data_IF_425929239341
#
_entry.id   IF_425929239341
#
_cell.length_a   1.000
_cell.length_b   1.000
_cell.length_c   1.000
_cell.angle_alpha   90.00
_cell.angle_beta   90.00
_cell.angle_gamma   90.00
#
_symmetry.space_group_name_H-M   'P 1'
#
loop_
_entity.id
_entity.type
_entity.pdbx_description
1 polymer ?
#
# COMPACT_ATOMS: atom_id res chain seq x y z
N UNK A 1 -23.05 -2.83 -0.92
CA UNK A 1 -23.99 -1.64 -1.17
C UNK A 1 -25.46 -1.65 -0.23
N UNK A 2 -25.64 -0.78 -0.04
CA UNK A 2 -27.03 -0.61 0.99
C UNK A 2 -28.02 0.17 -0.19
N UNK A 3 -29.37 -0.06 -0.23
CA UNK A 3 -30.07 0.83 -1.14
C UNK A 3 -29.75 1.65 -2.33
N UNK A 4 -29.51 0.22 -3.50
CA UNK A 4 -28.29 0.74 -4.37
C UNK A 4 -29.92 0.30 -5.28
N UNK A 5 -29.97 0.98 -6.20
CA UNK A 5 -31.28 1.04 -7.60
C UNK A 5 -30.57 0.20 -8.53
N UNK A 6 -31.03 -1.00 -8.86
CA UNK A 6 -30.46 -1.64 -9.53
C UNK A 6 -31.73 -2.20 -10.40
N UNK A 7 -32.01 -2.74 -11.62
CA UNK A 7 -32.31 -3.39 -12.61
C UNK A 7 -32.76 -4.78 -11.94
N UNK A 8 -34.38 -5.16 -12.47
CA UNK A 8 -34.77 -6.35 -12.37
C UNK A 8 -35.77 -6.73 -13.42
N UNK A 9 -35.52 -8.08 -13.80
CA UNK A 9 -35.96 -8.89 -14.61
C UNK A 9 -37.81 -7.99 -14.73
N UNK A 10 -38.19 -8.24 -15.91
CA UNK A 10 -39.13 -7.99 -16.66
C UNK A 10 -39.51 -6.07 -16.69
N UNK A 11 -38.23 -5.46 -16.75
CA UNK A 11 -38.38 -4.46 -17.46
C UNK A 11 -37.83 -3.26 -16.38
N UNK A 12 -38.16 -3.46 -14.65
CA UNK A 12 -38.05 -2.36 -14.09
C UNK A 12 -36.99 -2.16 -13.42
N UNK A 13 -36.91 -1.61 -12.30
CA UNK A 13 -36.13 -1.52 -11.31
C UNK A 13 -36.53 -1.51 -9.70
N UNK A 14 -35.78 -1.83 -8.51
CA UNK A 14 -35.64 -2.17 -7.40
C UNK A 14 -34.39 -1.30 -6.50
N UNK A 15 -34.62 -1.52 -5.48
CA UNK A 15 -33.44 -1.25 -4.39
C UNK A 15 -32.96 -2.39 -3.64
N UNK A 16 -31.86 -2.61 -3.85
CA UNK A 16 -31.11 -3.95 -3.79
C UNK A 16 -30.13 -3.65 -2.39
N UNK A 17 -29.89 -4.58 -1.38
CA UNK A 17 -28.91 -4.54 -0.42
C UNK A 17 -27.98 -5.84 -0.11
N UNK A 18 -26.87 -4.90 -0.02
CA UNK A 18 -25.98 -6.59 -0.12
C UNK A 18 -24.27 -6.58 -0.55
N UNK A 19 -23.33 -7.43 -0.48
CA UNK A 19 -22.16 -7.28 -0.32
C UNK A 19 -22.27 -7.81 -1.95
N UNK A 20 -23.08 -8.55 -2.76
CA UNK A 20 -23.83 -8.92 -3.82
C UNK A 20 -23.58 -7.40 -4.61
N UNK A 21 -24.29 -6.43 -4.05
CA UNK A 21 -24.23 -4.99 -4.40
C UNK A 21 -23.30 -4.06 -4.54
N UNK A 22 -22.72 -4.45 -3.71
CA UNK A 22 -20.78 -3.94 -3.31
C UNK A 22 -19.63 -4.41 -4.86
N UNK A 23 -20.44 -5.93 -4.84
CA UNK A 23 -19.28 -6.50 -5.94
C UNK A 23 -19.53 -5.50 -7.42
N UNK A 24 -20.46 -5.46 -8.07
CA UNK A 24 -19.90 -4.84 -9.00
C UNK A 24 -19.51 -2.78 -9.13
N UNK A 25 -19.48 -2.87 -7.86
CA UNK A 25 -18.88 -1.30 -8.16
C UNK A 25 -17.47 -1.75 -8.17
N UNK A 26 -17.22 -2.39 -7.56
CA UNK A 26 -15.45 -2.66 -7.12
C UNK A 26 -15.29 -2.98 -9.13
N UNK A 27 -15.96 -4.25 -9.81
CA UNK A 27 -15.96 -4.28 -10.95
C UNK A 27 -15.90 -3.07 -12.08
N UNK A 28 -16.58 -2.15 -11.57
CA UNK A 28 -16.98 -0.97 -12.44
C UNK A 28 -16.01 -0.17 -12.11
N UNK A 29 -14.99 -0.33 -11.33
CA UNK A 29 -13.71 0.78 -11.15
C UNK A 29 -12.46 -0.21 -11.40
N UNK A 30 -12.61 -1.17 -11.64
CA UNK A 30 -11.61 -2.11 -11.89
C UNK A 30 -11.79 -2.05 -13.50
N UNK A 31 -12.51 -2.20 -14.78
CA UNK A 31 -12.87 -1.70 -15.34
C UNK A 31 -12.69 -0.71 -16.33
N UNK A 32 -12.52 0.96 -15.28
CA UNK A 32 -12.30 2.19 -15.54
C UNK A 32 -10.57 1.81 -15.38
N UNK A 33 -10.10 1.25 -14.52
CA UNK A 33 -8.89 1.71 -14.17
C UNK A 33 -8.09 0.73 -15.77
N UNK A 34 -8.60 -0.20 -15.82
CA UNK A 34 -7.87 -0.85 -16.87
C UNK A 34 -8.51 -0.45 -18.27
N UNK A 35 -9.26 0.63 -18.63
CA UNK A 35 -9.49 1.45 -19.71
C UNK A 35 -8.34 2.50 -20.11
N UNK A 36 -7.94 2.66 -18.51
CA UNK A 36 -6.89 3.91 -18.22
C UNK A 36 -5.89 3.27 -18.75
N UNK A 37 -5.28 2.43 -18.29
CA UNK A 37 -4.20 1.15 -18.77
C UNK A 37 -4.50 0.30 -18.77
N UNK A 38 -4.32 -0.33 -20.38
CA UNK A 38 -5.11 -1.40 -20.69
C UNK A 38 -4.13 -2.25 -20.37
N UNK A 39 -2.48 -2.40 -19.62
CA UNK A 39 -0.80 -3.21 -19.74
C UNK A 39 -1.08 -3.28 -18.23
N UNK A 40 -2.21 -2.71 -17.66
CA UNK A 40 -1.73 -2.63 -15.73
C UNK A 40 -2.04 -4.14 -15.18
N UNK A 41 -1.31 -4.80 -14.37
CA UNK A 41 -1.43 -6.08 -13.85
C UNK A 41 -2.56 -6.14 -12.39
N UNK A 42 -2.32 -7.80 -12.01
CA UNK A 42 -3.96 -7.58 -11.60
C UNK A 42 -3.18 -7.41 -10.49
N UNK A 43 -1.93 -7.67 -9.71
CA UNK A 43 -1.59 -7.26 -8.67
C UNK A 43 -1.45 -5.49 -8.14
N UNK A 44 -1.09 -5.13 -9.14
CA UNK A 44 -1.67 -3.35 -9.41
C UNK A 44 -2.65 -3.25 -9.07
N UNK A 45 -3.19 -3.41 -9.61
CA UNK A 45 -5.07 -2.95 -9.73
C UNK A 45 -5.22 -3.57 -8.43
N UNK A 46 -4.61 -4.69 -7.29
CA UNK A 46 -5.10 -4.65 -6.24
C UNK A 46 -5.07 -3.94 -5.55
N UNK A 47 -3.52 -3.52 -5.43
CA UNK A 47 -3.07 -2.59 -4.66
C UNK A 47 -3.20 -1.42 -4.76
N UNK A 48 -3.52 -0.77 -5.86
CA UNK A 48 -3.98 0.47 -6.23
C UNK A 48 -5.43 1.18 -5.05
N UNK A 49 -6.69 -0.19 -5.31
CA UNK A 49 -7.59 -0.28 -4.88
C UNK A 49 -7.71 -0.06 -3.61
N UNK A 50 -6.65 -0.71 -2.63
CA UNK A 50 -6.41 -0.68 -1.21
C UNK A 50 -5.83 0.77 -0.79
N UNK A 51 -4.35 1.08 -1.54
CA UNK A 51 -3.84 2.47 -1.34
C UNK A 51 -4.91 3.61 -1.65
N UNK A 52 -5.91 3.77 -2.29
CA UNK A 52 -6.30 4.45 -2.52
C UNK A 52 -7.76 4.87 -2.23
N UNK A 53 -8.01 3.78 -1.13
CA UNK A 53 -9.39 3.59 -0.86
C UNK A 53 -9.33 4.51 0.38
N UNK A 54 -10.96 5.13 0.53
CA UNK A 54 -11.07 6.09 1.43
C UNK A 54 -11.25 5.41 3.15
N UNK A 55 -10.53 5.71 4.05
CA UNK A 55 -10.12 5.30 4.80
C UNK A 55 -11.74 5.13 5.60
N UNK A 56 -12.38 4.16 6.13
CA UNK A 56 -13.57 4.60 7.10
C UNK A 56 -13.52 3.18 7.86
N UNK A 57 -12.98 3.51 8.95
CA UNK A 57 -13.06 2.38 10.39
C UNK A 57 -14.60 1.79 10.69
N UNK A 58 -14.40 1.02 11.56
CA UNK A 58 -15.98 0.35 11.87
C UNK A 58 -15.99 1.29 13.17
N UNK A 59 -15.07 2.13 13.81
CA UNK A 59 -15.17 2.78 14.79
C UNK A 59 -14.77 4.34 14.29
N UNK A 60 -14.98 4.75 13.20
CA UNK A 60 -14.79 6.00 12.89
C UNK A 60 -13.25 6.49 13.07
N UNK A 61 -11.86 4.95 13.11
CA UNK A 61 -10.89 5.69 13.05
C UNK A 61 -9.99 5.55 11.70
N UNK A 62 -9.30 5.84 11.24
CA UNK A 62 -8.42 5.75 10.09
C UNK A 62 -7.26 4.03 10.05
N UNK A 63 -7.00 3.36 9.00
CA UNK A 63 -6.74 2.22 9.02
C UNK A 63 -7.13 1.12 8.75
N UNK A 64 -6.66 0.20 8.85
CA UNK A 64 -7.43 -1.21 8.11
C UNK A 64 -7.88 -2.16 9.34
N UNK A 65 -9.54 -2.59 9.14
CA UNK A 65 -10.17 -3.34 9.85
C UNK A 65 -10.66 -5.08 8.91
N UNK A 66 -11.30 -5.88 9.66
CA UNK A 66 -11.87 -6.92 9.45
C UNK A 66 -13.29 -6.39 9.03
N UNK A 67 -13.80 -5.05 8.94
CA UNK A 67 -15.14 -4.87 8.53
C UNK A 67 -15.45 -4.16 6.64
N UNK A 68 -14.30 -3.20 6.79
CA UNK A 68 -13.86 -2.30 5.66
C UNK A 68 -12.59 -2.95 5.12
N UNK A 69 -12.09 -3.44 5.70
CA UNK A 69 -10.49 -3.78 4.95
C UNK A 69 -10.05 -2.33 4.58
N UNK A 70 -9.53 -1.93 3.63
CA UNK A 70 -8.58 -0.57 3.84
C UNK A 70 -9.89 0.95 3.33
N UNK A 71 -11.31 0.38 3.70
CA UNK A 71 -12.13 1.39 3.44
C UNK A 71 -12.95 1.10 2.10
N UNK A 72 -13.53 2.71 1.64
CA UNK A 72 -14.19 2.51 0.69
C UNK A 72 -13.76 2.48 -0.31
N UNK A 73 -13.78 2.63 -1.47
CA UNK A 73 -12.94 2.29 -2.89
C UNK A 73 -13.80 3.53 -3.34
N UNK A 74 -12.54 4.24 -3.90
CA UNK A 74 -11.97 5.81 -4.59
C UNK A 74 -11.89 5.78 -5.89
N UNK A 75 -12.85 5.74 -6.74
CA UNK A 75 -12.96 5.20 -8.20
C UNK A 75 -12.01 6.29 -9.26
N UNK A 76 -11.50 7.74 -8.61
CA UNK A 76 -10.89 8.81 -9.12
C UNK A 76 -9.54 8.52 -8.88
N UNK A 77 -9.23 8.57 -7.06
CA UNK A 77 -8.33 8.34 -7.32
C UNK A 77 -7.20 7.06 -7.15
N UNK A 78 -8.25 6.06 -7.86
CA UNK A 78 -7.35 4.71 -8.28
C UNK A 78 -7.12 4.70 -9.56
N UNK A 79 -8.17 5.20 -10.40
CA UNK A 79 -8.01 5.40 -11.96
C UNK A 79 -6.64 6.54 -12.00
N UNK A 80 -6.87 7.45 -11.21
CA UNK A 80 -5.16 8.65 -11.56
C UNK A 80 -4.35 7.57 -11.48
N UNK A 81 -4.48 6.71 -9.98
CA UNK A 81 -2.82 6.08 -9.47
C UNK A 81 -2.77 5.25 -10.64
N UNK A 82 -3.57 4.41 -11.62
CA UNK A 82 -3.30 3.22 -12.38
C UNK A 82 -2.35 3.79 -13.77
N UNK A 83 -3.15 5.31 -13.54
CA UNK A 83 -2.23 6.40 -15.16
C UNK A 83 -0.69 6.62 -14.83
N UNK A 84 -0.66 7.22 -13.49
CA UNK A 84 1.05 7.27 -12.78
C UNK A 84 1.62 5.88 -12.99
N UNK A 85 0.91 4.93 -12.86
CA UNK A 85 1.37 3.97 -12.99
C UNK A 85 2.34 3.60 -11.55
N UNK A 86 2.72 2.05 -11.14
CA UNK A 86 3.35 2.03 -10.19
C UNK A 86 4.64 0.82 -10.21
N UNK A 87 5.74 1.16 -9.36
CA UNK A 87 6.60 0.16 -9.43
C UNK A 87 6.92 -0.44 -7.92
N UNK A 88 8.06 -1.17 -7.85
CA UNK A 88 8.68 -2.51 -6.70
C UNK A 88 9.60 -1.81 -6.25
N UNK A 89 9.49 -1.57 -4.96
CA UNK A 89 10.72 -0.71 -4.27
C UNK A 89 10.77 -2.09 -3.52
N UNK A 90 11.99 -2.32 -3.54
CA UNK A 90 12.99 -3.71 -3.19
C UNK A 90 14.38 -3.70 -2.42
N UNK A 91 14.62 -4.35 -2.02
CA UNK A 91 16.18 -4.34 -1.52
C UNK A 91 15.92 -4.97 0.06
N UNK A 92 17.33 -4.93 0.64
CA UNK A 92 18.07 -5.42 1.74
C UNK A 92 17.84 -3.90 3.00
N UNK A 93 17.77 -4.50 3.99
CA UNK A 93 18.25 -3.63 5.72
C UNK A 93 19.50 -4.69 6.12
N UNK A 94 20.05 -4.40 6.29
CA UNK A 94 21.38 -4.69 7.14
C UNK A 94 21.93 -3.66 8.31
N UNK A 95 22.54 -4.37 9.08
CA UNK A 95 23.09 -3.72 10.09
C UNK A 95 24.58 -3.31 10.05
N UNK A 96 24.88 -2.02 9.77
CA UNK A 96 25.86 -1.10 9.35
C UNK A 96 27.01 -1.55 10.25
N UNK A 97 26.89 -2.43 11.06
CA UNK A 97 28.61 -2.69 12.24
C UNK A 97 29.30 -3.82 12.20
N UNK A 98 28.04 -4.75 11.49
CA UNK A 98 28.18 -6.84 11.28
C UNK A 98 27.85 -6.94 9.95
N UNK A 99 26.75 -6.07 8.86
CA UNK A 99 26.47 -7.03 8.09
C UNK A 99 25.74 -7.94 7.78
N UNK A 100 24.99 -7.92 8.93
CA UNK A 100 24.21 -9.01 9.46
C UNK A 100 22.80 -8.51 8.73
N UNK A 101 21.81 -9.04 8.35
CA UNK A 101 20.29 -8.79 7.93
C UNK A 101 19.74 -8.51 9.28
N UNK A 102 18.70 -7.33 9.16
CA UNK A 102 17.60 -7.17 10.29
C UNK A 102 16.49 -7.70 9.91
N UNK A 103 15.74 -8.28 10.44
CA UNK A 103 14.66 -8.77 10.93
C UNK A 103 13.34 -7.88 10.86
N UNK A 104 12.46 -7.99 10.91
CA UNK A 104 11.52 -7.03 10.80
C UNK A 104 11.80 -5.54 11.04
N UNK A 105 12.74 -4.86 10.03
CA UNK A 105 12.62 -3.47 9.89
C UNK A 105 11.20 -3.32 9.28
N UNK A 106 11.27 -1.81 9.71
CA UNK A 106 10.03 -1.23 9.09
C UNK A 106 10.70 -0.23 7.93
N UNK A 107 9.50 -0.23 6.73
CA UNK A 107 9.78 0.46 5.78
C UNK A 107 8.81 1.36 5.58
N UNK A 108 8.65 2.49 6.12
CA UNK A 108 7.14 3.68 5.70
C UNK A 108 7.92 5.25 5.04
N UNK A 109 6.76 5.04 4.18
CA UNK A 109 6.52 6.23 3.43
C UNK A 109 6.12 7.78 4.89
N UNK A 110 6.70 8.34 4.91
CA UNK A 110 6.02 9.05 6.35
C UNK A 110 4.84 10.07 5.53
N UNK A 111 5.18 10.39 4.25
CA UNK A 111 4.14 11.02 3.53
C UNK A 111 2.73 10.18 2.63
N UNK A 112 2.53 8.85 3.48
CA UNK A 112 1.52 7.96 2.95
C UNK A 112 1.49 7.04 3.73
N UNK A 113 0.28 6.37 4.32
CA UNK A 113 -0.45 4.70 4.89
C UNK A 113 0.60 3.42 4.55
N UNK A 114 1.48 3.92 3.35
CA UNK A 114 1.72 2.61 2.70
C UNK A 114 3.58 2.34 4.01
N UNK A 115 3.46 0.84 3.84
CA UNK A 115 4.31 0.27 5.21
C UNK A 115 4.69 -0.75 4.33
N UNK A 116 5.86 -1.77 4.85
CA UNK A 116 6.41 -2.82 4.77
C UNK A 116 7.33 -2.85 5.78
N UNK A 117 7.82 -4.51 5.94
CA UNK A 117 8.42 -4.91 6.88
C UNK A 117 9.15 -5.87 6.09
N UNK A 118 11.06 -5.99 6.91
CA UNK A 118 11.55 -6.76 6.03
C UNK A 118 11.57 -8.05 6.88
N UNK A 119 12.13 -9.43 5.94
CA UNK A 119 11.97 -10.36 6.86
C UNK A 119 13.57 -11.05 7.41
N UNK A 120 13.90 -12.36 7.93
CA UNK A 120 14.83 -12.77 8.03
C UNK A 120 16.13 -12.96 7.53
N UNK A 121 15.80 -12.43 6.08
CA UNK A 121 16.96 -12.20 5.24
C UNK A 121 17.47 -10.89 4.88
N UNK A 122 16.64 -9.94 6.15
CA UNK A 122 16.84 -8.57 5.32
C UNK A 122 16.16 -7.75 4.35
N UNK A 123 15.44 -8.75 3.60
CA UNK A 123 14.71 -8.58 2.10
C UNK A 123 13.54 -7.71 2.40
N UNK A 124 13.09 -6.84 1.74
CA UNK A 124 12.21 -6.15 1.75
C UNK A 124 11.52 -5.60 0.31
N UNK A 125 10.14 -5.61 0.36
CA UNK A 125 9.02 -5.60 -0.90
C UNK A 125 8.08 -4.56 -1.09
N UNK A 126 8.15 -3.29 -1.65
CA UNK A 126 7.37 -2.09 -1.22
C UNK A 126 6.75 -1.97 -2.57
N UNK A 127 4.96 -1.78 -2.88
CA UNK A 127 4.97 -1.15 -4.23
C UNK A 127 3.88 0.29 -3.84
N UNK A 128 4.67 1.12 -4.93
CA UNK A 128 4.51 2.49 -4.47
C UNK A 128 4.03 2.80 -6.26
N UNK A 129 3.41 4.17 -6.07
CA UNK A 129 2.90 4.43 -7.16
C UNK A 129 4.10 5.39 -7.80
N UNK A 130 4.31 5.27 -9.45
CA UNK A 130 5.46 5.90 -9.93
C UNK A 130 5.73 7.29 -9.66
N UNK A 131 6.73 7.69 -8.43
CA UNK A 131 7.07 8.71 -8.06
C UNK A 131 7.90 9.21 -7.06
N UNK A 132 8.69 10.19 -6.74
CA UNK A 132 10.17 10.19 -6.00
C UNK A 132 9.45 10.11 -4.80
N UNK A 133 9.52 9.52 -4.26
CA UNK A 133 9.55 9.11 -2.52
C UNK A 133 10.81 9.58 -1.63
N UNK A 134 10.44 9.67 -0.42
CA UNK A 134 11.50 9.64 0.62
C UNK A 134 11.24 8.63 2.07
N UNK A 135 11.75 7.10 1.73
CA UNK A 135 11.52 6.18 2.68
C UNK A 135 12.44 6.38 3.92
N UNK A 136 11.55 6.26 5.19
CA UNK A 136 11.47 5.91 6.32
C UNK A 136 12.26 4.40 6.38
N UNK A 137 13.55 4.32 7.29
CA UNK A 137 13.68 2.48 7.30
C UNK A 137 14.35 2.63 8.99
N UNK A 138 13.27 1.79 9.86
CA UNK A 138 13.43 1.83 11.31
C UNK A 138 12.99 0.61 11.77
N UNK A 139 14.22 0.18 12.99
CA UNK A 139 14.22 -1.32 13.49
C UNK A 139 14.59 -1.21 14.96
N UNK A 140 13.65 -2.06 15.46
CA UNK A 140 13.79 -1.84 17.41
C UNK A 140 15.76 -2.20 17.48
N UNK A 141 16.04 -1.54 18.09
CA UNK A 141 17.40 -0.97 18.99
C UNK A 141 18.11 -0.18 17.78
N UNK A 142 17.66 0.19 16.56
CA UNK A 142 18.56 0.80 15.75
C UNK A 142 18.27 2.25 15.29
N UNK A 143 18.84 3.43 14.91
CA UNK A 143 18.80 4.74 14.32
C UNK A 143 17.92 4.59 13.58
N UNK A 144 16.65 5.12 13.19
CA UNK A 144 16.02 5.54 11.79
C UNK A 144 16.56 5.96 11.15
N UNK A 145 16.10 5.90 9.82
CA UNK A 145 17.05 6.37 8.97
C UNK A 145 16.29 6.45 7.40
N UNK A 146 16.05 7.79 6.76
CA UNK A 146 15.31 8.37 5.76
C UNK A 146 15.72 8.90 5.11
N UNK A 147 16.02 7.82 3.56
CA UNK A 147 16.58 8.19 2.22
C UNK A 147 15.58 8.91 1.31
N UNK A 148 16.06 10.22 0.98
CA UNK A 148 15.05 10.87 0.02
C UNK A 148 15.72 10.39 -1.24
N UNK A 149 14.76 10.56 -2.36
CA UNK A 149 15.48 10.73 -3.92
C UNK A 149 15.27 9.55 -4.48
N UNK A 150 14.11 8.57 -3.95
CA UNK A 150 14.12 7.22 -4.66
C UNK A 150 13.09 7.65 -5.80
N UNK A 151 13.26 7.11 -6.58
CA UNK A 151 12.47 7.22 -8.47
C UNK A 151 11.85 5.98 -7.87
N UNK A 152 10.56 5.85 -7.84
CA UNK A 152 9.66 4.47 -8.54
C UNK A 152 9.03 4.85 -9.83
N UNK A 153 10.16 3.69 -10.81
CA UNK A 153 9.85 3.59 -11.91
C UNK A 153 8.40 2.52 -12.78
N UNK A 154 7.53 3.02 -13.58
CA UNK A 154 6.22 2.53 -13.56
C UNK A 154 6.89 0.90 -14.54
N UNK A 155 5.96 -0.05 -14.13
CA UNK A 155 6.23 -1.55 -14.32
C UNK A 155 7.67 -1.86 -14.22
N UNK A 156 8.41 -1.50 -13.24
CA UNK A 156 10.01 -1.64 -12.70
C UNK A 156 10.22 -1.70 -11.58
N UNK A 157 11.11 -2.50 -11.16
CA UNK A 157 11.74 -2.89 -9.63
C UNK A 157 12.74 -1.95 -9.24
N UNK A 158 13.00 -0.48 -8.24
CA UNK A 158 13.71 -0.04 -7.85
C UNK A 158 14.93 -0.99 -6.78
N UNK A 159 15.51 -1.00 -6.70
CA UNK A 159 16.45 -1.67 -5.84
C UNK A 159 16.66 -0.58 -4.85
N UNK A 160 16.49 -0.54 -3.59
CA UNK A 160 17.59 0.11 -2.65
C UNK A 160 17.54 -0.31 -1.05
N UNK A 161 18.87 -0.90 -1.29
CA UNK A 161 19.64 -1.45 -0.04
C UNK A 161 20.13 -0.31 1.17
N UNK A 162 19.71 -0.41 2.29
CA UNK A 162 20.07 0.15 3.43
C UNK A 162 20.79 -0.63 4.80
N UNK A 163 21.48 0.41 5.83
CA UNK A 163 22.32 -0.10 6.08
C UNK A 163 22.30 0.33 7.82
N UNK A 164 21.14 0.06 8.69
CA UNK A 164 20.90 0.63 9.74
C UNK A 164 22.21 0.96 10.91
N UNK A 165 22.08 1.79 11.87
CA UNK A 165 23.64 2.25 12.37
C UNK A 165 22.33 1.67 13.92
N UNK A 166 23.31 0.70 14.60
CA UNK A 166 22.59 0.33 16.66
C UNK A 166 22.43 1.83 17.26
N UNK A 167 21.40 1.63 17.73
CA UNK A 167 21.68 2.81 18.66
C UNK A 167 22.17 2.99 19.77
N UNK A 168 22.16 3.69 20.69
CA UNK A 168 23.27 3.47 21.71
C UNK A 168 22.32 2.91 22.87
N UNK A 169 22.92 1.72 23.54
CA UNK A 169 22.00 1.36 24.55
C UNK A 169 22.58 2.01 25.94
N UNK A 170 21.78 2.37 27.21
CA UNK A 170 21.99 2.92 28.06
C UNK A 170 21.41 2.05 29.53
N UNK A 171 22.24 0.98 30.36
CA UNK A 171 21.77 0.37 31.40
C UNK A 171 21.78 1.37 32.74
N UNK A 172 20.36 1.31 32.85
CA UNK A 172 19.93 1.71 34.21
C UNK A 172 20.15 0.82 35.25
N UNK A 173 21.26 1.14 36.33
CA UNK A 173 21.51 0.59 37.49
C UNK A 173 20.56 1.21 38.67
N UNK A 174 20.27 0.48 39.54
CA UNK A 174 19.13 0.72 40.12
C UNK A 174 19.53 -0.21 41.66
#
# INVERSE_FOLDING_TARGET
>A
GSDIWSAQPGGGYQFLSGTSMAGPHVAGVVALMRAANPNVDVNTIKQVLMDTAYEIGSDGSPGEDNTFGHGMVDAYEAVLAVMSGYGSLEGTVSDASNGNPIDGALISNPAGSQQSSSNASGDYAMFLPADTYSIEYSAFGYTAQTVSGIVIVDNATTTQNVSLSPAPSAMLFG
#
